data_IF_022936387114
#
_entry.id   IF_022936387114
#
_cell.length_a   1.000
_cell.length_b   1.000
_cell.length_c   1.000
_cell.angle_alpha   90.00
_cell.angle_beta   90.00
_cell.angle_gamma   90.00
#
_symmetry.space_group_name_H-M   'P 1'
#
loop_
_entity.id
_entity.type
_entity.pdbx_description
1 polymer ?
#
# COMPACT_ATOMS: atom_id res chain seq x y z
N UNK A 1 -10.26 26.85 5.67
CA UNK A 1 -8.84 26.93 6.01
C UNK A 1 -8.29 26.83 4.71
N UNK A 2 -7.53 28.23 4.30
CA UNK A 2 -6.95 28.82 2.64
C UNK A 2 -5.89 28.39 3.34
N UNK A 3 -4.98 26.96 2.76
CA UNK A 3 -3.61 26.67 2.17
C UNK A 3 -2.67 26.80 1.27
N UNK A 4 -1.45 27.48 1.16
CA UNK A 4 -1.19 27.51 0.13
C UNK A 4 -0.03 27.04 -0.16
N UNK A 5 0.13 25.97 0.82
CA UNK A 5 1.14 24.90 0.71
C UNK A 5 1.29 23.52 2.04
N UNK A 6 1.05 22.70 1.50
CA UNK A 6 1.35 21.56 2.64
C UNK A 6 1.95 21.57 4.15
N UNK A 7 2.94 22.25 3.48
CA UNK A 7 3.73 22.87 4.43
C UNK A 7 3.28 23.28 6.01
N UNK A 8 2.32 23.96 5.71
CA UNK A 8 1.36 24.45 6.81
C UNK A 8 0.72 23.26 7.62
N UNK A 9 0.65 22.17 6.93
CA UNK A 9 0.78 20.77 8.11
C UNK A 9 1.39 20.02 8.37
N UNK A 10 2.73 21.26 8.52
CA UNK A 10 4.10 20.13 8.88
C UNK A 10 4.52 20.48 10.15
N UNK A 11 3.06 20.68 11.10
CA UNK A 11 3.15 21.18 12.43
C UNK A 11 3.23 19.54 13.84
N UNK A 12 3.36 20.21 14.92
CA UNK A 12 3.17 19.22 15.98
C UNK A 12 1.75 18.56 16.30
N UNK A 13 1.20 19.20 15.43
CA UNK A 13 -0.90 19.14 15.54
C UNK A 13 -1.19 18.18 14.65
N UNK A 14 -0.20 18.43 13.29
CA UNK A 14 -0.83 17.17 12.23
C UNK A 14 0.41 16.36 11.79
N UNK A 15 -0.11 15.34 11.45
CA UNK A 15 0.94 14.30 10.77
C UNK A 15 0.48 14.52 9.49
N UNK A 16 1.45 14.27 8.16
CA UNK A 16 1.24 14.61 6.87
C UNK A 16 1.72 13.31 6.70
N UNK A 17 1.22 12.56 5.56
CA UNK A 17 1.41 11.48 4.80
C UNK A 17 1.39 11.35 3.46
N UNK A 18 1.43 11.13 2.46
CA UNK A 18 1.39 10.38 1.50
C UNK A 18 0.70 9.87 1.04
N UNK A 19 -0.42 9.83 -0.01
CA UNK A 19 -1.56 9.02 0.39
C UNK A 19 -1.61 7.81 -0.46
N UNK A 20 -0.17 8.06 -1.69
CA UNK A 20 -0.29 6.67 -2.85
C UNK A 20 -0.08 5.49 -2.32
N UNK A 21 0.84 5.70 -1.26
CA UNK A 21 1.39 3.98 -0.64
C UNK A 21 0.40 3.49 0.16
N UNK A 22 -0.89 4.08 0.08
CA UNK A 22 -2.14 3.58 1.62
C UNK A 22 -3.23 3.26 0.69
N UNK A 23 -3.81 4.34 -0.64
CA UNK A 23 -4.96 4.14 -1.02
C UNK A 23 -4.99 3.76 -2.70
N UNK A 24 -3.63 3.27 -3.57
CA UNK A 24 -3.22 3.37 -4.86
C UNK A 24 -3.60 1.64 -4.74
N UNK A 25 -3.38 0.96 -3.79
CA UNK A 25 -3.24 -0.02 -3.86
C UNK A 25 -4.10 -1.12 -2.40
N UNK A 26 -4.63 -2.19 -2.99
CA UNK A 26 -5.43 -3.30 -1.96
C UNK A 26 -4.35 -3.27 -0.62
N UNK A 27 -4.57 -2.54 0.07
CA UNK A 27 -2.93 -3.24 1.21
C UNK A 27 -3.55 -4.68 1.97
N UNK A 28 -4.62 -4.62 2.33
CA UNK A 28 -5.00 -6.69 2.88
C UNK A 28 -5.27 -7.28 1.60
N UNK A 29 -5.60 -7.17 0.12
CA UNK A 29 -4.86 -7.96 -0.52
C UNK A 29 -3.79 -8.53 -0.92
N UNK A 30 -2.58 -7.22 -1.06
CA UNK A 30 -1.33 -7.04 -1.29
C UNK A 30 -0.84 -8.11 -0.03
N UNK A 31 -1.28 -7.55 1.10
CA UNK A 31 -0.61 -8.27 2.06
C UNK A 31 -0.55 -10.25 2.19
N UNK A 32 -1.75 -10.19 2.04
CA UNK A 32 -2.05 -11.73 1.74
C UNK A 32 -1.65 -12.41 0.64
N UNK A 33 -1.80 -11.68 -0.40
CA UNK A 33 -0.72 -12.17 -1.76
C UNK A 33 0.56 -12.76 -1.16
N UNK A 34 1.00 -11.44 -0.22
CA UNK A 34 2.82 -11.87 -0.07
C UNK A 34 2.84 -12.64 1.02
N UNK A 35 1.70 -13.27 2.44
CA UNK A 35 1.68 -14.29 2.92
C UNK A 35 1.86 -15.62 2.18
N UNK A 36 0.77 -15.79 1.47
CA UNK A 36 0.42 -16.62 0.11
C UNK A 36 2.26 -17.59 -0.58
N UNK A 37 2.23 -16.69 -1.14
CA UNK A 37 3.84 -16.11 -1.68
C UNK A 37 5.00 -16.53 -0.86
N UNK A 38 5.22 -16.24 0.36
CA UNK A 38 5.92 -16.36 1.29
C UNK A 38 6.22 -18.11 1.81
N UNK A 39 4.51 -19.24 2.04
CA UNK A 39 4.29 -19.68 2.27
C UNK A 39 4.63 -20.64 1.08
N UNK A 40 4.51 -20.39 0.04
CA UNK A 40 5.24 -21.47 -1.11
C UNK A 40 6.62 -21.22 -1.02
N UNK A 41 7.29 -19.99 -0.92
CA UNK A 41 8.55 -19.75 -1.07
C UNK A 41 9.60 -20.63 0.23
N UNK A 42 9.17 -20.60 0.92
CA UNK A 42 8.94 -21.57 2.64
C UNK A 42 9.06 -23.02 2.30
N UNK A 43 8.21 -22.96 1.48
CA UNK A 43 7.98 -24.99 1.21
C UNK A 43 8.91 -25.16 0.09
N UNK A 44 9.60 -24.30 -1.10
CA UNK A 44 10.43 -24.77 -1.83
C UNK A 44 11.62 -24.89 -1.31
N UNK A 45 11.94 -23.50 -0.57
CA UNK A 45 13.46 -23.45 0.05
C UNK A 45 13.21 -25.14 1.07
N UNK A 46 12.49 -25.65 1.49
CA UNK A 46 13.04 -26.79 2.69
C UNK A 46 12.54 -27.75 1.31
N UNK A 47 11.98 -27.92 0.18
CA UNK A 47 12.01 -28.88 -0.67
C UNK A 47 12.08 -28.68 -2.16
N UNK A 48 13.45 -28.12 -2.13
CA UNK A 48 14.32 -27.80 -3.84
C UNK A 48 13.95 -28.57 -4.66
N UNK A 49 13.32 -29.87 -5.07
CA UNK A 49 12.94 -30.60 -5.71
C UNK A 49 11.15 -30.10 -6.29
N UNK A 50 10.73 -29.49 -5.55
CA UNK A 50 9.21 -29.37 -5.78
C UNK A 50 9.31 -27.68 -6.73
N UNK A 51 10.38 -27.39 -6.65
CA UNK A 51 10.61 -26.00 -7.69
C UNK A 51 11.55 -26.30 -8.84
N UNK A 52 11.97 -27.19 -9.09
CA UNK A 52 12.39 -28.12 -10.15
C UNK A 52 11.68 -29.24 -10.84
N UNK A 53 10.47 -28.56 -11.15
CA UNK A 53 9.42 -29.82 -11.43
C UNK A 53 9.44 -30.64 -13.01
N UNK A 54 11.01 -30.63 -12.97
CA UNK A 54 11.90 -31.62 -14.32
C UNK A 54 12.24 -33.31 -13.60
N UNK A 55 11.26 -34.48 -13.92
CA UNK A 55 11.65 -35.30 -13.77
C UNK A 55 12.60 -36.14 -14.46
N UNK A 56 14.03 -35.36 -14.60
CA UNK A 56 15.12 -35.69 -15.18
C UNK A 56 16.19 -36.09 -13.90
N UNK A 57 16.26 -37.42 -13.42
CA UNK A 57 17.67 -37.98 -13.23
C UNK A 57 18.37 -36.91 -13.71
N UNK A 58 19.76 -36.18 -12.65
CA UNK A 58 21.32 -35.92 -12.97
C UNK A 58 21.43 -34.88 -12.59
N UNK A 59 22.70 -34.88 -11.61
CA UNK A 59 22.91 -33.48 -11.28
C UNK A 59 22.61 -32.15 -11.65
N UNK A 60 21.85 -31.45 -10.20
CA UNK A 60 21.83 -29.78 -10.44
C UNK A 60 22.97 -29.61 -10.92
N UNK A 61 22.71 -28.83 -12.12
CA UNK A 61 23.95 -27.89 -12.53
C UNK A 61 23.81 -26.39 -12.04
N UNK A 62 25.14 -25.27 -11.64
CA UNK A 62 25.40 -24.61 -11.01
C UNK A 62 24.28 -23.63 -11.87
N UNK A 63 23.50 -23.55 -13.10
CA UNK A 63 22.55 -22.54 -13.23
C UNK A 63 21.38 -23.20 -12.42
N UNK A 64 20.54 -23.96 -12.47
CA UNK A 64 19.74 -24.50 -11.37
C UNK A 64 19.92 -24.06 -10.19
N UNK A 65 21.18 -24.12 -9.81
CA UNK A 65 21.44 -23.95 -8.08
C UNK A 65 21.62 -22.40 -8.01
N UNK A 66 21.40 -21.62 -8.55
CA UNK A 66 21.76 -20.12 -9.24
C UNK A 66 20.11 -20.10 -8.87
N UNK A 67 19.59 -20.00 -10.25
CA UNK A 67 17.89 -19.91 -10.31
C UNK A 67 17.10 -20.09 -8.96
N UNK A 68 17.84 -20.99 -8.07
CA UNK A 68 16.60 -21.57 -7.22
C UNK A 68 16.79 -20.70 -6.05
N UNK A 69 18.50 -20.51 -5.92
CA UNK A 69 18.83 -19.02 -4.79
C UNK A 69 18.04 -17.66 -5.32
N UNK A 70 18.42 -17.47 -6.43
CA UNK A 70 18.11 -16.04 -6.38
C UNK A 70 16.12 -16.15 -6.15
N UNK A 71 15.27 -16.93 -6.60
CA UNK A 71 13.88 -16.73 -7.25
C UNK A 71 13.33 -17.42 -6.21
N UNK A 72 14.16 -18.29 -5.06
CA UNK A 72 13.50 -18.97 -3.69
C UNK A 72 13.97 -18.05 -2.38
N UNK A 73 15.54 -18.28 -2.33
CA UNK A 73 16.18 -18.12 -1.11
C UNK A 73 16.31 -16.64 -1.15
N UNK A 74 16.54 -15.76 -1.71
CA UNK A 74 16.66 -14.44 -2.23
C UNK A 74 15.13 -13.78 -2.35
N UNK A 75 14.56 -14.22 -2.88
CA UNK A 75 13.24 -14.05 -2.60
C UNK A 75 11.96 -13.59 -1.18
N UNK A 76 12.70 -14.90 -0.39
CA UNK A 76 12.05 -15.03 0.91
C UNK A 76 12.22 -13.11 1.60
N UNK A 77 13.08 -13.06 2.03
CA UNK A 77 13.55 -11.83 2.72
C UNK A 77 12.85 -10.50 1.96
N UNK A 78 13.48 -10.31 0.61
CA UNK A 78 12.53 -9.79 -0.22
C UNK A 78 11.32 -9.09 0.15
N UNK A 79 10.25 -10.79 0.04
CA UNK A 79 8.96 -10.43 0.32
C UNK A 79 8.36 -10.00 1.61
N UNK A 80 9.36 -10.58 2.44
CA UNK A 80 9.03 -9.98 3.87
C UNK A 80 9.22 -8.91 4.66
N UNK A 81 10.23 -8.49 3.58
CA UNK A 81 10.42 -6.55 3.84
C UNK A 81 9.38 -5.75 3.35
N UNK A 82 8.93 -6.46 2.23
CA UNK A 82 7.53 -5.74 1.96
C UNK A 82 5.99 -5.86 2.49
N UNK A 83 5.91 -7.67 2.75
CA UNK A 83 4.82 -7.30 4.08
C UNK A 83 4.77 -6.61 5.30
N UNK A 84 6.29 -6.68 5.89
CA UNK A 84 6.51 -6.22 6.91
C UNK A 84 6.06 -4.72 7.14
N UNK A 85 6.25 -3.91 5.35
CA UNK A 85 5.95 -2.54 5.66
C UNK A 85 4.39 -2.49 4.86
N UNK A 86 3.77 -3.31 4.33
CA UNK A 86 2.56 -2.99 3.81
C UNK A 86 1.88 -3.16 5.44
N UNK A 87 2.08 -4.46 6.46
CA UNK A 87 1.95 -4.71 7.11
C UNK A 87 1.94 -3.39 8.50
N UNK A 88 2.59 -2.59 8.45
CA UNK A 88 3.07 -1.45 9.35
C UNK A 88 2.16 -0.11 8.61
N UNK A 89 2.17 0.23 7.27
CA UNK A 89 0.94 0.86 6.49
C UNK A 89 -0.01 0.65 6.93
N UNK A 90 -0.88 -0.78 6.70
CA UNK A 90 -2.46 -1.21 6.86
C UNK A 90 -2.47 -0.49 8.91
N UNK A 91 -1.90 -1.02 9.33
CA UNK A 91 -1.95 -0.46 10.88
C UNK A 91 -1.97 1.04 11.00
N UNK A 92 -1.30 1.52 10.51
CA UNK A 92 -1.23 3.72 10.62
C UNK A 92 -2.15 3.71 10.27
N UNK A 93 -2.89 3.37 9.25
CA UNK A 93 -4.08 4.14 8.11
C UNK A 93 -5.69 3.98 9.09
N UNK A 94 -5.00 2.66 9.83
CA UNK A 94 -6.56 1.89 10.30
C UNK A 94 -6.10 2.55 11.89
N UNK A 95 -5.47 3.14 12.68
CA UNK A 95 -5.49 3.69 13.81
C UNK A 95 -6.02 4.83 13.53
N UNK A 96 -5.83 5.20 12.48
CA UNK A 96 -6.57 7.00 11.81
C UNK A 96 -8.10 6.93 11.43
N UNK A 97 -8.25 6.10 10.25
CA UNK A 97 -9.63 5.96 9.69
C UNK A 97 -10.28 5.09 9.66
N UNK A 98 -11.29 4.48 10.33
CA UNK A 98 -11.93 3.75 10.89
C UNK A 98 -12.25 2.52 9.74
N UNK A 99 -11.80 1.42 9.44
CA UNK A 99 -11.51 0.76 8.88
C UNK A 99 -12.82 0.74 7.26
N UNK A 100 -14.18 0.74 8.11
CA UNK A 100 -14.96 0.70 6.65
C UNK A 100 -15.25 2.02 6.33
N UNK A 101 -14.61 2.99 6.88
CA UNK A 101 -14.32 4.39 6.11
C UNK A 101 -13.14 4.62 4.91
N UNK A 102 -11.93 3.63 5.42
CA UNK A 102 -10.86 3.44 4.83
C UNK A 102 -11.39 2.37 3.10
N UNK A 103 -11.73 1.22 3.64
CA UNK A 103 -12.05 0.44 2.46
C UNK A 103 -13.06 1.18 1.38
N UNK A 104 -14.20 1.86 2.16
CA UNK A 104 -14.70 2.95 1.34
C UNK A 104 -14.02 3.84 0.31
N UNK A 105 -13.13 4.16 0.42
CA UNK A 105 -12.10 5.72 0.05
C UNK A 105 -11.06 4.84 -0.96
N UNK A 106 -10.32 3.48 -0.52
CA UNK A 106 -9.47 3.03 -1.49
C UNK A 106 -10.20 2.35 -2.31
N UNK A 107 -11.70 1.87 -2.01
CA UNK A 107 -12.49 1.48 -3.57
C UNK A 107 -12.40 2.65 -4.60
N UNK A 108 -12.81 3.62 -4.25
CA UNK A 108 -13.02 4.91 -4.76
C UNK A 108 -11.82 5.23 -5.56
N UNK A 109 -10.62 5.02 -5.12
CA UNK A 109 -9.24 5.44 -5.54
C UNK A 109 -8.97 4.56 -6.32
N UNK A 110 -9.11 3.03 -6.63
CA UNK A 110 -9.02 2.02 -6.95
C UNK A 110 -9.86 2.00 -8.41
N UNK A 111 -11.25 2.35 -8.58
CA UNK A 111 -12.03 2.58 -9.53
C UNK A 111 -12.07 3.94 -10.33
N UNK A 112 -11.31 4.86 -9.30
CA UNK A 112 -10.87 6.01 -10.37
C UNK A 112 -9.41 6.12 -10.94
N UNK A 113 -8.78 5.15 -10.36
CA UNK A 113 -7.29 5.36 -11.02
C UNK A 113 -6.87 6.59 -10.43
N UNK A 114 -7.21 7.09 -9.19
CA UNK A 114 -6.36 8.44 -8.82
C UNK A 114 -6.43 8.47 -6.97
N UNK A 115 -5.65 9.23 -6.42
CA UNK A 115 -5.80 9.44 -4.91
C UNK A 115 -5.11 10.97 -4.91
N UNK A 116 -5.99 11.23 -3.83
CA UNK A 116 -4.97 13.10 -3.36
C UNK A 116 -3.53 12.60 -3.41
N UNK A 117 -2.61 14.18 -2.98
CA UNK A 117 -1.20 13.57 -2.69
C UNK A 117 -1.04 13.59 -1.44
N UNK A 118 -1.81 14.14 -0.69
CA UNK A 118 -1.49 13.65 1.03
C UNK A 118 -2.98 13.22 1.88
N UNK A 119 -2.20 12.57 2.97
CA UNK A 119 -3.26 12.33 3.84
C UNK A 119 -2.94 12.82 4.74
N UNK A 120 -4.09 13.75 5.64
CA UNK A 120 -3.53 14.41 7.00
C UNK A 120 -4.49 13.87 7.90
N UNK A 121 -3.57 13.68 9.00
CA UNK A 121 -4.00 13.47 10.83
C UNK A 121 -4.07 14.67 11.66
N UNK A 122 -5.16 15.43 12.20
CA UNK A 122 -5.31 16.48 13.07
C UNK A 122 -5.14 15.94 14.60
N UNK A 123 -4.09 15.64 15.49
CA UNK A 123 -3.65 14.63 16.57
C UNK A 123 -4.76 15.46 17.83
N UNK A 124 -5.10 16.74 17.62
CA UNK A 124 -6.19 17.22 18.50
C UNK A 124 -7.48 17.06 18.63
N UNK A 125 -7.81 17.19 17.36
CA UNK A 125 -9.44 16.56 16.78
C UNK A 125 -9.27 15.10 16.57
N UNK A 126 -8.95 14.29 16.71
CA UNK A 126 -8.99 13.34 16.18
C UNK A 126 -9.34 12.88 14.34
N UNK A 127 -9.41 14.23 13.68
CA UNK A 127 -9.62 13.67 12.66
C UNK A 127 -8.93 14.07 11.08
N UNK A 128 -9.33 13.30 10.31
CA UNK A 128 -8.16 12.95 9.04
C UNK A 128 -8.80 13.84 7.60
N UNK A 129 -8.36 14.38 7.00
CA UNK A 129 -8.74 14.77 5.65
C UNK A 129 -8.33 14.56 4.97
N UNK A 130 -7.84 14.81 3.05
CA UNK A 130 -6.86 14.71 2.30
C UNK A 130 -6.84 15.88 1.64
N UNK A 131 -5.71 16.28 0.85
CA UNK A 131 -5.01 17.05 0.64
C UNK A 131 -4.72 16.64 -1.35
N UNK A 132 -5.42 18.12 -1.54
CA UNK A 132 -4.69 17.85 -3.26
C UNK A 132 -4.18 19.16 -3.65
N UNK A 133 -2.82 18.81 -3.95
CA UNK A 133 -1.87 20.20 -4.06
C UNK A 133 -1.92 20.50 -5.61
N UNK A 134 -1.69 19.33 -6.44
CA UNK A 134 -2.16 19.81 -7.93
C UNK A 134 -3.45 18.88 -8.34
N UNK A 135 -4.16 19.82 -8.50
CA UNK A 135 -5.72 19.13 -9.23
C UNK A 135 -5.50 18.52 -10.66
N UNK A 136 -5.39 17.68 -10.92
CA UNK A 136 -5.79 16.89 -12.10
C UNK A 136 -7.12 16.28 -12.57
N UNK A 137 -7.71 16.15 -13.88
CA UNK A 137 -9.08 15.52 -14.15
C UNK A 137 -9.52 14.62 -13.17
N UNK A 138 -8.56 13.44 -12.68
CA UNK A 138 -8.81 12.63 -12.21
C UNK A 138 -8.73 12.56 -10.47
N UNK A 139 -8.21 13.50 -9.83
CA UNK A 139 -7.98 13.89 -8.45
C UNK A 139 -9.61 14.56 -8.22
N UNK A 140 -10.02 15.37 -9.26
CA UNK A 140 -11.49 16.25 -8.95
C UNK A 140 -12.55 15.47 -8.71
N UNK A 141 -12.12 14.51 -10.04
CA UNK A 141 -13.42 13.31 -10.66
C UNK A 141 -13.20 12.68 -8.68
N UNK A 142 -12.39 12.19 -8.80
CA UNK A 142 -12.18 11.54 -6.84
C UNK A 142 -12.80 12.14 -5.97
N UNK A 143 -12.19 13.55 -5.68
CA UNK A 143 -12.88 14.36 -4.52
C UNK A 143 -14.16 14.46 -4.91
N UNK A 144 -14.90 14.80 -5.84
CA UNK A 144 -16.45 14.70 -6.37
C UNK A 144 -17.10 13.59 -5.53
N UNK A 145 -16.52 12.14 -6.30
CA UNK A 145 -17.14 11.34 -5.60
C UNK A 145 -16.65 10.96 -3.76
N UNK A 146 -15.97 11.15 -3.15
CA UNK A 146 -16.03 11.09 -1.75
C UNK A 146 -16.20 11.87 -0.98
N UNK A 147 -16.88 13.34 -1.85
CA UNK A 147 -17.48 14.04 -0.84
C UNK A 147 -18.93 13.82 -1.09
N UNK A 148 -19.49 13.14 -2.86
CA UNK A 148 -21.31 13.27 -2.73
C UNK A 148 -21.52 11.94 -1.83
N UNK A 149 -20.57 10.65 -1.43
CA UNK A 149 -20.78 10.25 -0.70
C UNK A 149 -20.26 10.07 0.76
N UNK A 150 -19.94 11.60 1.16
CA UNK A 150 -19.68 12.01 2.40
C UNK A 150 -18.73 11.14 2.87
N UNK A 151 -18.00 10.28 2.63
CA UNK A 151 -16.19 10.02 2.75
C UNK A 151 -15.35 10.05 3.62
N UNK A 152 -14.72 11.65 3.06
CA UNK A 152 -14.26 12.75 3.84
C UNK A 152 -13.68 14.15 3.84
N UNK A 153 -13.62 14.68 4.16
CA UNK A 153 -13.01 16.15 3.92
C UNK A 153 -11.73 16.35 2.77
N UNK A 154 -11.74 16.87 1.96
CA UNK A 154 -11.19 17.26 0.65
C UNK A 154 -10.87 18.98 0.35
N UNK A 155 -9.94 18.71 1.07
CA UNK A 155 -8.89 20.54 0.51
C UNK A 155 -7.71 20.58 -0.75
N UNK A 156 -8.32 21.50 -1.53
CA UNK A 156 -7.83 22.06 -2.35
C UNK A 156 -6.55 23.08 -1.81
N UNK A 157 -4.75 22.81 -2.25
CA UNK A 157 -4.12 23.63 -1.90
C UNK A 157 -4.38 24.97 -3.30
N UNK A 158 -4.29 25.86 -2.78
CA UNK A 158 -4.26 27.43 -3.54
C UNK A 158 -2.71 28.00 -4.51
#
# INVERSE_FOLDING_TARGET
MKASSIHHFRTHQYRVFLAEPYFKLDLEEEIKWHEDHLRKLRLQAKNPHIFHRSRTSHKVDHHRERHFKEHVIESIPFHEKILSDHKKRLKTVLDIIPERKYKKIQKVSIKVNAVPDYFVFDRLNKKSFFVIDRPTPEKERWSKVVKKKKLCEVMFLE
#
